data_IF_885261194001
#
_entry.id   IF_885261194001
#
_cell.length_a   1.000
_cell.length_b   1.000
_cell.length_c   1.000
_cell.angle_alpha   90.00
_cell.angle_beta   90.00
_cell.angle_gamma   90.00
#
_symmetry.space_group_name_H-M   'P 1'
#
loop_
_entity.id
_entity.type
_entity.pdbx_description
1 polymer ?
#
# COMPACT_ATOMS: atom_id res chain seq x y z
N UNK A 1 -4.66 -4.34 -1.13
CA UNK A 1 -5.05 -2.83 -2.02
C UNK A 1 -6.33 -3.12 -2.88
N UNK A 2 -6.52 -3.98 -3.50
CA UNK A 2 -7.69 -4.53 -4.59
C UNK A 2 -8.37 -5.33 -3.66
N UNK A 3 -7.65 -6.03 -2.60
CA UNK A 3 -8.19 -7.39 -2.27
C UNK A 3 -9.57 -7.41 -1.26
N UNK A 4 -9.45 -5.82 -0.69
CA UNK A 4 -10.42 -5.09 0.05
C UNK A 4 -11.54 -4.39 -0.55
N UNK A 5 -11.32 -4.53 -2.29
CA UNK A 5 -12.10 -3.67 -2.95
C UNK A 5 -13.52 -4.72 -2.65
N UNK A 6 -13.86 -5.54 -2.81
CA UNK A 6 -15.14 -6.46 -2.50
C UNK A 6 -15.81 -6.18 -1.46
N UNK A 7 -15.22 -6.10 -0.47
CA UNK A 7 -16.07 -5.28 0.85
C UNK A 7 -16.67 -3.98 0.39
N UNK A 8 -16.08 -3.13 0.25
CA UNK A 8 -16.22 -1.81 0.08
C UNK A 8 -16.95 -1.85 -0.92
N UNK A 9 -17.45 -2.25 -1.87
CA UNK A 9 -18.48 -2.24 -2.79
C UNK A 9 -19.50 -3.17 -1.94
N UNK A 10 -19.77 -3.91 -1.49
CA UNK A 10 -20.87 -4.94 -0.70
C UNK A 10 -21.19 -3.60 0.34
N UNK A 11 -20.52 -3.29 0.80
CA UNK A 11 -20.78 -1.73 2.01
C UNK A 11 -21.99 -1.07 1.18
N UNK A 12 -21.10 -0.60 -0.49
CA UNK A 12 -22.03 0.67 -0.70
C UNK A 12 -23.12 0.53 -1.24
N UNK A 13 -23.21 -1.02 -1.74
CA UNK A 13 -24.40 -1.34 -2.32
C UNK A 13 -25.77 -1.88 -1.00
N UNK A 14 -25.12 -1.90 0.02
CA UNK A 14 -25.92 -1.95 1.44
C UNK A 14 -26.21 -3.46 1.54
N UNK A 15 -25.46 -4.50 0.80
CA UNK A 15 -25.72 -6.05 0.81
C UNK A 15 -25.04 -6.49 2.44
N UNK A 16 -25.74 -6.71 3.17
CA UNK A 16 -25.15 -7.66 4.36
C UNK A 16 -25.09 -9.29 3.86
N UNK A 17 -23.51 -9.58 4.00
CA UNK A 17 -23.53 -11.17 3.77
C UNK A 17 -22.40 -11.51 5.22
N UNK A 18 -22.76 -12.69 5.62
CA UNK A 18 -21.95 -13.42 6.63
C UNK A 18 -20.33 -13.20 6.18
N UNK A 19 -19.84 -12.99 5.03
CA UNK A 19 -18.46 -13.19 4.44
C UNK A 19 -18.17 -11.68 4.65
N UNK A 20 -19.02 -10.73 4.85
CA UNK A 20 -18.51 -9.35 5.13
C UNK A 20 -17.60 -8.76 6.33
N UNK A 21 -16.64 -8.57 6.09
CA UNK A 21 -15.37 -7.73 7.07
C UNK A 21 -14.97 -6.42 7.40
N UNK A 22 -16.07 -5.23 8.49
CA UNK A 22 -15.83 -4.12 8.16
C UNK A 22 -14.42 -3.28 8.58
N UNK A 23 -13.32 -4.40 9.02
CA UNK A 23 -12.06 -3.82 8.76
C UNK A 23 -11.85 -4.13 8.32
N UNK A 24 -11.98 -4.67 6.70
CA UNK A 24 -11.49 -4.37 5.27
C UNK A 24 -12.10 -3.14 4.26
N UNK A 25 -13.29 -2.38 5.09
CA UNK A 25 -13.44 -1.62 4.24
C UNK A 25 -13.23 -0.05 5.13
N UNK A 26 -12.70 0.66 4.36
CA UNK A 26 -11.95 1.83 3.95
C UNK A 26 -13.13 2.70 4.78
N UNK A 27 -14.61 2.90 4.58
CA UNK A 27 -15.67 3.98 4.99
C UNK A 27 -15.38 3.22 6.44
N UNK A 28 -15.42 2.08 6.86
CA UNK A 28 -16.15 1.48 8.21
C UNK A 28 -15.37 2.68 9.57
N UNK A 29 -15.57 2.79 10.73
CA UNK A 29 -14.92 3.28 11.87
C UNK A 29 -13.86 2.25 12.28
N UNK A 30 -14.11 0.50 11.90
CA UNK A 30 -13.13 -0.12 12.27
C UNK A 30 -12.17 -0.75 10.85
N UNK A 31 -11.82 0.43 10.27
CA UNK A 31 -10.84 -0.39 9.24
C UNK A 31 -9.46 -0.23 9.93
N UNK A 32 -8.97 -1.41 9.28
CA UNK A 32 -7.75 -1.38 9.77
C UNK A 32 -6.48 -1.01 8.56
N UNK A 33 -5.94 0.15 8.85
CA UNK A 33 -4.61 0.50 7.57
C UNK A 33 -3.43 -0.01 8.36
N UNK A 34 -3.58 -1.18 9.57
CA UNK A 34 -2.16 -1.45 9.66
C UNK A 34 -1.80 -2.80 8.51
N UNK A 35 -2.92 -3.06 8.27
CA UNK A 35 -2.91 -4.57 7.63
C UNK A 35 -1.76 -4.92 6.69
N UNK A 36 -0.75 -6.05 6.74
CA UNK A 36 -0.04 -5.88 5.69
C UNK A 36 -0.39 -6.46 4.19
N UNK A 37 0.20 -5.45 3.24
CA UNK A 37 -0.10 -5.87 1.56
C UNK A 37 0.86 -7.21 0.87
N UNK A 38 0.04 -7.86 1.22
CA UNK A 38 0.45 -9.18 0.82
C UNK A 38 0.46 -9.54 -0.74
N UNK A 39 1.51 -9.58 -1.57
CA UNK A 39 1.31 -9.73 -2.91
C UNK A 39 1.33 -11.05 -3.43
N UNK A 40 0.34 -11.84 -4.14
CA UNK A 40 0.45 -13.16 -4.87
C UNK A 40 1.10 -14.20 -3.29
N UNK A 41 0.39 -14.18 -2.23
CA UNK A 41 0.99 -14.93 -0.92
C UNK A 41 2.51 -14.99 -0.22
N UNK A 42 3.37 -14.26 -1.21
CA UNK A 42 4.68 -14.35 -0.83
C UNK A 42 5.19 -13.37 -0.64
N UNK A 43 5.23 -12.31 -0.88
CA UNK A 43 6.07 -10.83 -0.73
C UNK A 43 4.97 -10.00 -0.31
N UNK A 44 5.75 -9.07 0.79
CA UNK A 44 4.97 -7.56 1.47
C UNK A 44 5.57 -6.62 0.62
N UNK A 45 4.41 -6.16 0.07
CA UNK A 45 4.53 -4.92 -0.97
C UNK A 45 5.28 -3.34 -0.14
N UNK A 46 4.87 -3.35 1.35
CA UNK A 46 5.23 -2.46 1.95
C UNK A 46 6.41 -2.47 2.25
N UNK A 47 7.56 -3.59 2.06
CA UNK A 47 8.46 -3.75 2.04
C UNK A 47 9.53 -3.43 0.58
N UNK A 48 8.62 -3.88 -0.11
CA UNK A 48 9.38 -3.39 -1.44
C UNK A 48 8.95 -2.05 -1.81
N UNK A 49 8.26 -1.50 -1.69
CA UNK A 49 8.00 -0.03 -1.87
C UNK A 49 9.01 0.76 -0.91
N UNK A 50 9.07 0.45 -0.02
CA UNK A 50 10.37 1.44 0.92
C UNK A 50 11.64 1.40 0.76
N UNK A 51 11.98 -0.25 -0.17
CA UNK A 51 12.83 -0.44 -0.55
C UNK A 51 13.48 0.20 -2.14
N UNK A 52 12.30 0.41 -2.71
CA UNK A 52 12.54 0.94 -4.18
C UNK A 52 12.73 3.05 -3.94
N UNK A 53 11.88 3.26 -2.46
CA UNK A 53 11.84 4.32 -2.37
C UNK A 53 13.47 4.79 -1.88
N UNK A 54 13.93 4.11 -0.95
CA UNK A 54 15.27 4.03 -0.66
C UNK A 54 16.52 4.04 -1.71
N UNK A 55 16.19 3.49 -2.71
CA UNK A 55 16.78 3.38 -4.49
C UNK A 55 17.13 4.59 -4.54
N UNK A 56 15.95 4.99 -5.16
CA UNK A 56 15.58 6.39 -5.82
C UNK A 56 16.72 7.39 -4.84
N UNK A 57 16.29 7.44 -3.56
CA UNK A 57 17.08 8.53 -2.96
C UNK A 57 18.44 8.55 -2.90
N UNK A 58 18.84 7.44 -3.39
CA UNK A 58 20.43 7.20 -3.52
C UNK A 58 20.88 7.49 -4.51
N UNK A 59 20.70 7.12 -6.07
CA UNK A 59 20.45 7.77 -6.98
C UNK A 59 20.39 9.04 -7.30
N UNK A 60 19.58 9.96 -6.60
CA UNK A 60 19.65 11.42 -6.58
C UNK A 60 20.07 11.90 -5.75
N UNK A 61 21.09 11.86 -4.68
CA UNK A 61 21.82 12.12 -4.19
C UNK A 61 23.31 11.96 -4.77
N UNK A 62 23.56 10.74 -5.28
CA UNK A 62 24.65 10.74 -6.06
C UNK A 62 24.85 11.29 -7.70
N UNK A 63 23.65 11.67 -8.28
CA UNK A 63 23.40 12.61 -9.51
C UNK A 63 23.31 14.62 -8.76
N UNK A 64 23.38 14.62 -7.76
CA UNK A 64 23.47 16.01 -7.34
C UNK A 64 25.09 16.32 -6.93
N UNK A 65 25.59 15.09 -6.14
CA UNK A 65 26.97 15.69 -5.57
C UNK A 65 28.04 15.31 -6.99
N UNK A 66 27.23 14.81 -7.94
CA UNK A 66 28.04 14.53 -9.49
C UNK A 66 27.73 16.01 -9.95
N UNK A 67 26.82 16.56 -10.28
CA UNK A 67 26.46 17.89 -10.62
C UNK A 67 27.74 19.01 -9.97
N UNK A 68 27.35 18.74 -8.24
CA UNK A 68 28.65 19.80 -7.83
C UNK A 68 29.87 19.34 -7.84
N UNK A 69 30.56 18.54 -8.07
CA UNK A 69 31.29 18.17 -8.55
C UNK A 69 32.25 18.63 -9.75
N UNK A 70 31.17 19.06 -10.71
CA UNK A 70 31.21 19.55 -12.14
C UNK A 70 31.60 20.62 -12.33
N UNK A 71 31.30 21.77 -11.30
CA UNK A 71 30.91 23.03 -11.67
C UNK A 71 32.38 23.82 -10.70
#
# INVERSE_FOLDING_TARGET
>A
MTDALPHLLLYLAGIETPTYKEEYNILSPKYDEMRPRILKNSADYDKLRDAHLEKIKKEESKKVKKKERKN
#
